data_IF_552293127662
#
_entry.id   IF_552293127662
#
_cell.length_a   1.000
_cell.length_b   1.000
_cell.length_c   1.000
_cell.angle_alpha   90.00
_cell.angle_beta   90.00
_cell.angle_gamma   90.00
#
_symmetry.space_group_name_H-M   'P 1'
#
loop_
_entity.id
_entity.type
_entity.pdbx_description
1 polymer ?
#
# COMPACT_ATOMS: atom_id res chain seq x y z
N UNK A 1 18.59 -14.34 -11.07
CA UNK A 1 17.48 -14.79 -10.85
C UNK A 1 16.66 -14.39 -11.78
N UNK A 2 15.14 -15.47 -12.20
CA UNK A 2 14.24 -14.91 -12.80
C UNK A 2 13.63 -13.76 -12.28
N UNK A 3 12.69 -12.89 -13.06
CA UNK A 3 12.08 -12.06 -11.70
C UNK A 3 10.61 -12.98 -11.40
N UNK A 4 10.27 -13.94 -12.60
CA UNK A 4 9.18 -14.89 -12.05
C UNK A 4 9.56 -15.74 -11.68
N UNK A 5 10.66 -16.09 -11.37
CA UNK A 5 11.12 -17.26 -10.20
C UNK A 5 11.40 -16.57 -8.86
N UNK A 6 11.98 -15.01 -8.67
CA UNK A 6 11.71 -13.95 -7.54
C UNK A 6 10.22 -14.21 -6.91
N UNK A 7 9.26 -14.15 -7.75
CA UNK A 7 7.47 -13.74 -7.50
C UNK A 7 7.27 -15.06 -6.99
N UNK A 8 7.77 -15.88 -7.35
CA UNK A 8 7.33 -17.43 -7.47
C UNK A 8 7.71 -17.75 -5.62
N UNK A 9 9.17 -17.72 -5.73
CA UNK A 9 9.67 -17.80 -4.01
C UNK A 9 9.04 -16.82 -3.10
N UNK A 10 9.57 -15.38 -2.77
CA UNK A 10 9.44 -14.56 -2.26
C UNK A 10 8.05 -14.19 -2.10
N UNK A 11 7.22 -14.42 -2.84
CA UNK A 11 5.34 -14.13 -2.89
C UNK A 11 4.44 -15.09 -2.99
N UNK A 12 4.61 -15.81 -4.06
CA UNK A 12 4.15 -16.95 -4.23
C UNK A 12 3.67 -18.28 -3.04
N UNK A 13 4.98 -18.92 -2.74
CA UNK A 13 5.38 -19.85 -1.40
C UNK A 13 4.39 -18.48 -0.09
N UNK A 14 4.82 -17.48 0.45
CA UNK A 14 4.20 -17.04 1.41
C UNK A 14 2.37 -16.87 0.94
N UNK A 15 1.83 -16.13 -0.13
CA UNK A 15 0.56 -16.09 -0.38
C UNK A 15 0.02 -18.26 -0.29
N UNK A 16 0.59 -19.10 -0.27
CA UNK A 16 0.05 -19.80 -0.66
C UNK A 16 -0.38 -20.64 0.89
N UNK A 17 0.86 -20.15 1.51
CA UNK A 17 0.91 -20.64 2.80
C UNK A 17 -0.02 -19.94 3.81
N UNK A 18 -0.13 -18.64 3.81
CA UNK A 18 -0.84 -17.83 4.53
C UNK A 18 -2.81 -18.13 3.78
N UNK A 19 -2.58 -18.13 2.65
CA UNK A 19 -3.94 -19.13 2.24
C UNK A 19 -4.44 -19.77 2.75
N UNK A 20 -3.06 -21.24 3.20
CA UNK A 20 -3.95 -22.47 3.51
C UNK A 20 -4.11 -22.37 4.94
N UNK A 21 -3.21 -21.64 5.92
CA UNK A 21 -3.63 -20.84 7.49
C UNK A 21 -4.61 -20.27 7.69
N UNK A 22 -5.15 -19.11 6.76
CA UNK A 22 -6.40 -18.40 6.39
C UNK A 22 -7.99 -19.39 6.19
N UNK A 23 -8.03 -20.40 5.29
CA UNK A 23 -8.44 -21.19 5.29
C UNK A 23 -8.57 -22.51 6.83
N UNK A 24 -7.07 -22.74 7.48
CA UNK A 24 -7.41 -23.57 8.67
C UNK A 24 -8.21 -23.16 9.65
N UNK A 25 -7.83 -21.75 9.68
CA UNK A 25 -8.61 -20.59 10.44
C UNK A 25 -9.74 -20.44 10.15
N UNK A 26 -10.26 -20.50 9.16
CA UNK A 26 -11.93 -20.70 9.19
C UNK A 26 -12.31 -21.44 9.32
N UNK A 27 -11.93 -22.94 9.00
CA UNK A 27 -12.64 -24.36 9.83
C UNK A 27 -12.34 -24.27 10.83
N UNK A 28 -11.32 -23.70 12.06
CA UNK A 28 -11.42 -23.85 13.27
C UNK A 28 -12.49 -22.81 13.94
N UNK A 29 -13.66 -22.11 13.41
CA UNK A 29 -13.85 -21.09 14.15
C UNK A 29 -13.37 -20.02 14.34
N UNK A 30 -12.21 -19.57 13.81
CA UNK A 30 -11.43 -18.16 14.19
C UNK A 30 -12.21 -17.39 13.33
N UNK A 31 -13.09 -16.26 13.61
CA UNK A 31 -13.46 -15.44 12.23
C UNK A 31 -12.55 -14.45 12.42
N UNK A 32 -12.87 -13.28 11.12
CA UNK A 32 -12.49 -11.87 11.68
C UNK A 32 -13.01 -11.08 12.65
N UNK A 33 -12.54 -10.81 13.59
CA UNK A 33 -13.26 -9.43 14.74
C UNK A 33 -14.50 -8.70 13.66
N UNK A 34 -15.76 -8.51 14.60
CA UNK A 34 -16.88 -8.20 14.36
C UNK A 34 -16.40 -6.37 13.41
N UNK A 35 -15.56 -5.98 14.00
CA UNK A 35 -15.48 -4.59 13.80
C UNK A 35 -14.79 -4.56 12.75
N UNK A 36 -14.15 -5.50 11.87
CA UNK A 36 -13.67 -5.60 10.45
C UNK A 36 -14.42 -6.29 9.15
N UNK A 37 -15.89 -6.67 9.79
CA UNK A 37 -16.94 -7.01 8.82
C UNK A 37 -17.31 -6.31 8.12
N UNK A 38 -17.24 -4.74 7.90
CA UNK A 38 -17.59 -4.52 7.06
C UNK A 38 -17.96 -4.46 5.74
N UNK A 39 -16.80 -5.03 5.36
CA UNK A 39 -16.64 -5.98 3.82
C UNK A 39 -16.32 -7.29 4.01
N UNK A 40 -16.18 -8.54 2.92
CA UNK A 40 -15.75 -9.16 2.45
C UNK A 40 -14.10 -9.16 2.25
N UNK A 41 -13.32 -9.80 3.53
CA UNK A 41 -12.03 -9.69 2.89
C UNK A 41 -11.23 -9.99 1.53
N UNK A 42 -11.81 -10.95 1.14
CA UNK A 42 -11.55 -11.22 0.03
C UNK A 42 -11.89 -9.98 -1.20
N UNK A 43 -13.03 -9.15 -1.40
CA UNK A 43 -13.42 -8.32 -1.73
C UNK A 43 -12.71 -7.53 -1.65
N UNK A 44 -12.00 -6.40 -0.74
CA UNK A 44 -11.66 -5.78 0.02
C UNK A 44 -10.20 -5.97 -0.85
N UNK A 45 -9.43 -7.57 -0.95
CA UNK A 45 -8.26 -7.18 -1.71
C UNK A 45 -8.44 -7.08 -2.82
N UNK A 46 -9.15 -7.75 -3.74
CA UNK A 46 -9.39 -7.70 -5.05
C UNK A 46 -9.80 -6.25 -5.80
N UNK A 47 -9.99 -5.89 -4.61
CA UNK A 47 -10.63 -4.00 -5.13
C UNK A 47 -9.02 -3.42 -4.93
N UNK A 48 -8.21 -3.16 -3.81
CA UNK A 48 -7.33 -2.78 -3.48
C UNK A 48 -6.04 -3.56 -5.09
N UNK A 49 -6.16 -5.14 -5.74
CA UNK A 49 -5.52 -5.30 -6.80
C UNK A 49 -5.87 -4.38 -7.38
N UNK A 50 -6.84 -4.30 -8.11
CA UNK A 50 -7.69 -3.21 -9.22
C UNK A 50 -6.94 -1.93 -8.95
N UNK A 51 -6.70 -1.66 -7.79
CA UNK A 51 -6.49 -0.28 -7.71
C UNK A 51 -5.04 -0.08 -7.73
N UNK A 52 -4.14 -0.83 -7.04
CA UNK A 52 -2.77 -0.87 -7.90
C UNK A 52 -2.80 -1.19 -9.18
N UNK A 53 -2.91 -2.02 -9.46
CA UNK A 53 -2.61 -2.28 -10.97
C UNK A 53 -2.89 -0.55 -11.74
N UNK A 54 -4.32 -0.20 -11.91
CA UNK A 54 -4.53 1.43 -12.17
C UNK A 54 -3.38 2.36 -11.99
N UNK A 55 -3.53 2.36 -10.44
CA UNK A 55 -2.91 3.43 -10.29
C UNK A 55 -1.00 3.53 -10.24
N UNK A 56 -0.84 2.48 -10.21
CA UNK A 56 0.63 2.44 -10.29
C UNK A 56 1.16 2.37 -11.75
N UNK A 57 0.56 1.69 -12.68
CA UNK A 57 0.83 1.68 -14.25
C UNK A 57 1.10 2.62 -14.65
N UNK A 58 1.01 4.03 -14.44
CA UNK A 58 1.28 5.27 -15.05
C UNK A 58 2.74 5.61 -14.34
N UNK A 59 2.51 5.32 -12.97
CA UNK A 59 3.77 5.78 -12.62
C UNK A 59 5.03 4.83 -12.84
N UNK A 60 5.05 3.36 -13.13
CA UNK A 60 6.04 2.85 -13.85
C UNK A 60 6.79 2.85 -14.27
N UNK A 61 5.77 2.86 -15.28
CA UNK A 61 5.96 3.21 -16.73
C UNK A 61 6.74 4.00 -17.17
N UNK A 62 6.63 5.71 -16.13
CA UNK A 62 7.23 6.81 -16.21
C UNK A 62 8.59 6.51 -15.66
N UNK A 63 8.75 5.67 -14.20
CA UNK A 63 9.99 5.74 -13.85
C UNK A 63 10.96 4.69 -14.97
N UNK A 64 10.44 3.75 -15.14
CA UNK A 64 11.08 2.45 -16.45
C UNK A 64 11.36 3.38 -17.87
N UNK A 65 10.66 4.38 -18.34
CA UNK A 65 10.86 5.35 -19.28
C UNK A 65 11.86 6.19 -19.47
N UNK A 66 11.91 6.86 -18.31
CA UNK A 66 12.70 7.87 -17.63
C UNK A 66 14.31 7.14 -17.11
N UNK A 67 14.29 5.78 -17.13
CA UNK A 67 15.56 4.87 -17.00
C UNK A 67 15.91 5.41 -15.30
N UNK A 68 15.08 5.25 -14.78
CA UNK A 68 15.26 5.61 -12.77
C UNK A 68 15.01 3.70 -13.11
N UNK A 69 14.61 2.85 -13.26
CA UNK A 69 14.40 1.59 -13.21
C UNK A 69 15.02 0.84 -14.36
N UNK A 70 15.94 -0.39 -14.63
CA UNK A 70 15.96 -1.13 -15.51
C UNK A 70 16.04 -2.37 -15.19
N UNK A 71 15.15 -3.17 -16.34
CA UNK A 71 15.36 -4.90 -15.95
C UNK A 71 16.37 -5.30 -17.25
N UNK A 72 17.04 -6.51 -16.70
CA UNK A 72 18.77 -7.13 -17.50
C UNK A 72 17.01 -8.28 -18.45
N UNK A 73 17.08 -8.18 -19.88
CA UNK A 73 16.36 -8.53 -20.60
C UNK A 73 16.43 -10.36 -20.88
N UNK A 74 17.75 -10.69 -20.38
CA UNK A 74 17.42 -12.09 -20.10
C UNK A 74 16.80 -13.00 -18.58
N UNK A 75 16.19 -11.85 -17.92
CA UNK A 75 16.25 -12.14 -16.35
C UNK A 75 14.56 -11.91 -16.47
N UNK A 76 13.86 -11.55 -17.56
CA UNK A 76 12.48 -11.22 -17.69
C UNK A 76 11.76 -12.08 -19.23
N UNK A 77 10.42 -12.39 -18.97
CA UNK A 77 10.38 -12.89 -20.40
C UNK A 77 9.77 -12.04 -21.26
N UNK A 78 10.01 -11.17 -21.44
CA UNK A 78 10.06 -10.04 -22.89
C UNK A 78 8.77 -9.88 -23.28
N UNK A 79 7.61 -9.80 -22.57
CA UNK A 79 6.49 -9.27 -22.58
C UNK A 79 6.19 -7.92 -21.98
N UNK A 80 6.01 -7.33 -22.85
CA UNK A 80 6.44 -5.83 -21.81
C UNK A 80 5.01 -4.99 -22.49
N UNK A 81 4.38 -4.21 -21.06
CA UNK A 81 3.10 -3.92 -21.24
C UNK A 81 3.47 -1.62 -21.34
N UNK A 82 3.53 -0.82 -22.29
CA UNK A 82 4.53 0.42 -22.46
C UNK A 82 6.08 -0.27 -22.73
N UNK A 83 6.67 0.11 -20.91
CA UNK A 83 7.77 -0.17 -21.01
C UNK A 83 7.99 -1.28 -20.29
N UNK A 84 7.14 -1.12 -19.40
CA UNK A 84 6.77 -2.63 -18.00
C UNK A 84 7.21 -3.73 -18.12
N UNK A 85 8.18 -4.56 -18.42
CA UNK A 85 7.86 -6.19 -18.40
C UNK A 85 6.61 -6.68 -17.68
N UNK A 86 6.23 -8.13 -17.92
CA UNK A 86 4.85 -8.11 -17.32
C UNK A 86 4.61 -9.14 -16.23
N UNK A 87 5.93 -8.95 -15.73
CA UNK A 87 6.04 -9.45 -14.29
C UNK A 87 5.99 -8.30 -13.17
N UNK A 88 6.53 -7.41 -13.31
CA UNK A 88 6.09 -6.32 -12.51
C UNK A 88 4.72 -5.94 -12.28
N UNK A 89 3.60 -6.03 -13.23
CA UNK A 89 2.33 -6.03 -13.52
C UNK A 89 1.68 -7.37 -12.11
N UNK A 90 2.57 -8.19 -12.54
CA UNK A 90 2.71 -9.87 -11.73
C UNK A 90 2.44 -9.65 -10.43
N UNK A 91 4.03 -8.49 -9.64
CA UNK A 91 3.98 -8.06 -8.57
C UNK A 91 3.02 -7.15 -7.94
N UNK A 92 3.14 -6.24 -8.69
CA UNK A 92 1.48 -5.64 -8.01
C UNK A 92 0.14 -6.19 -7.39
N UNK A 93 0.18 -7.46 -8.05
CA UNK A 93 -0.81 -8.22 -7.95
C UNK A 93 -0.56 -8.82 -6.98
N UNK A 94 0.50 -10.01 -6.96
CA UNK A 94 1.22 -10.96 -5.44
C UNK A 94 1.01 -10.06 -4.43
N UNK A 95 1.84 -8.77 -4.36
CA UNK A 95 1.94 -7.99 -3.09
C UNK A 95 1.28 -7.92 -2.45
N UNK A 96 -0.37 -7.18 -3.52
CA UNK A 96 -1.32 -6.79 -2.85
C UNK A 96 -1.82 -7.99 -2.00
N UNK A 97 -2.18 -9.52 -2.74
CA UNK A 97 -2.85 -10.35 -2.46
C UNK A 97 -2.11 -10.69 -0.94
N UNK A 98 -0.65 -10.79 -0.80
CA UNK A 98 0.50 -11.01 0.06
C UNK A 98 0.02 -10.29 1.33
N UNK A 99 0.05 -9.04 1.12
CA UNK A 99 -0.44 -8.26 2.07
C UNK A 99 -1.41 -8.10 2.83
N UNK A 100 -3.30 -8.42 1.63
CA UNK A 100 -4.29 -8.60 2.04
C UNK A 100 -4.36 -9.87 2.96
N UNK A 101 -3.53 -10.72 2.89
CA UNK A 101 -3.30 -12.40 3.32
C UNK A 101 -3.04 -12.32 4.85
N UNK A 102 -1.88 -11.19 4.91
CA UNK A 102 -1.39 -11.40 6.05
C UNK A 102 -1.63 -10.31 7.02
N UNK A 103 -2.55 -9.12 6.67
CA UNK A 103 -3.56 -8.32 7.26
C UNK A 103 -4.55 -9.24 7.87
N UNK A 104 -5.37 -9.98 7.19
CA UNK A 104 -6.20 -11.20 7.84
C UNK A 104 -5.70 -12.42 8.89
N UNK A 105 -4.76 -12.94 8.58
CA UNK A 105 -3.58 -13.27 9.44
C UNK A 105 -3.33 -12.63 10.86
N UNK A 106 -3.09 -11.62 10.47
CA UNK A 106 -2.76 -10.79 11.85
C UNK A 106 -4.21 -10.73 12.45
N UNK A 107 -5.17 -9.98 11.57
CA UNK A 107 -6.42 -9.46 12.60
C UNK A 107 -7.42 -10.47 13.67
N UNK A 108 -6.68 -11.99 13.15
CA UNK A 108 -7.30 -12.98 13.74
C UNK A 108 -6.58 -13.34 15.04
N UNK A 109 -5.44 -12.70 15.04
CA UNK A 109 -4.47 -13.44 16.05
C UNK A 109 -4.17 -12.26 17.43
N UNK A 110 -4.32 -10.73 16.59
CA UNK A 110 -4.15 -9.79 17.58
C UNK A 110 -5.56 -9.65 18.42
N UNK A 111 -5.30 -8.67 19.66
CA UNK A 111 -6.43 -8.72 21.06
C UNK A 111 -7.29 -8.03 20.29
N UNK A 112 -8.43 -7.64 20.42
CA UNK A 112 -9.62 -6.98 20.00
C UNK A 112 -9.51 -6.05 21.35
N UNK A 113 -9.54 -4.77 21.27
CA UNK A 113 -10.05 -3.91 22.39
C UNK A 113 -11.28 -3.74 22.31
N UNK A 114 -11.90 -4.55 23.66
CA UNK A 114 -13.49 -4.70 24.19
C UNK A 114 -13.78 -3.32 24.07
N UNK A 115 -12.89 -1.89 24.98
CA UNK A 115 -13.19 -0.45 24.99
C UNK A 115 -12.20 -0.15 24.39
N UNK A 116 -12.47 0.56 22.91
CA UNK A 116 -11.29 1.38 22.04
C UNK A 116 -11.29 2.69 22.59
N UNK A 117 -10.25 3.42 22.51
CA UNK A 117 -10.32 4.91 22.52
C UNK A 117 -11.19 5.48 21.98
N UNK A 118 -11.80 6.47 22.69
CA UNK A 118 -12.37 7.69 21.52
C UNK A 118 -11.73 8.19 19.94
N UNK A 119 -12.62 8.36 19.12
CA UNK A 119 -11.78 8.99 18.11
C UNK A 119 -11.83 9.87 18.23
N UNK A 120 -10.29 10.58 17.87
CA UNK A 120 -9.73 12.17 17.68
C UNK A 120 -9.44 12.49 16.49
N UNK A 121 -10.38 13.80 16.43
CA UNK A 121 -9.89 14.31 14.89
C UNK A 121 -8.63 14.34 14.59
N UNK A 122 -8.00 14.91 15.48
CA UNK A 122 -6.24 15.46 15.04
C UNK A 122 -5.49 14.03 14.41
N UNK A 123 -5.83 12.73 14.31
CA UNK A 123 -5.26 12.11 12.93
C UNK A 123 -5.68 12.06 12.19
N UNK A 124 -6.43 12.85 11.44
CA UNK A 124 -7.18 12.98 10.54
C UNK A 124 -6.57 14.21 9.75
N UNK A 125 -5.80 15.38 10.86
CA UNK A 125 -5.61 16.21 10.42
C UNK A 125 -3.83 16.38 10.57
N UNK A 126 -3.63 16.25 11.22
CA UNK A 126 -1.85 16.41 11.89
C UNK A 126 -1.22 15.32 10.59
N UNK A 127 -1.52 14.34 10.00
CA UNK A 127 -0.67 13.37 9.38
C UNK A 127 -0.70 13.94 8.24
N UNK A 128 -2.25 14.62 7.95
CA UNK A 128 -2.25 14.88 6.48
C UNK A 128 -1.67 16.28 6.47
N UNK A 129 -1.02 17.43 7.06
CA UNK A 129 -0.42 18.21 7.08
C UNK A 129 0.94 17.57 6.89
N UNK A 130 1.46 17.39 7.86
CA UNK A 130 2.74 16.82 8.00
C UNK A 130 3.47 15.97 6.12
N UNK A 131 2.57 15.02 6.00
CA UNK A 131 2.56 14.40 4.89
C UNK A 131 2.37 15.52 3.80
N UNK A 132 1.10 16.21 3.64
CA UNK A 132 1.23 17.71 2.66
C UNK A 132 2.50 18.36 2.65
N UNK A 133 3.75 18.51 3.66
CA UNK A 133 4.75 19.36 3.77
C UNK A 133 5.67 18.61 3.10
N UNK A 134 5.78 16.93 3.20
CA UNK A 134 6.91 16.28 2.74
C UNK A 134 6.64 15.96 1.01
N UNK A 135 5.06 16.22 1.23
CA UNK A 135 5.06 15.96 -0.21
C UNK A 135 5.45 17.58 -1.34
N UNK A 136 5.06 18.47 -0.97
CA UNK A 136 5.67 19.79 -1.35
C UNK A 136 7.01 19.74 -1.90
N UNK A 137 7.66 19.21 -0.39
CA UNK A 137 8.95 19.01 -0.37
C UNK A 137 9.64 18.04 -1.91
N UNK A 138 9.09 16.76 -1.62
CA UNK A 138 9.23 16.59 -3.24
C UNK A 138 8.67 16.47 -4.54
N UNK A 139 7.85 17.46 -4.48
CA UNK A 139 7.47 18.09 -6.03
C UNK A 139 8.58 19.04 -6.08
N UNK A 140 8.62 19.81 -5.25
CA UNK A 140 10.07 21.02 -4.96
C UNK A 140 11.11 20.47 -5.38
N UNK A 141 11.78 19.37 -5.18
CA UNK A 141 12.75 18.94 -5.77
C UNK A 141 12.67 17.96 -7.29
N UNK A 142 11.86 17.49 -7.45
CA UNK A 142 11.38 16.70 -8.63
C UNK A 142 11.19 17.90 -9.53
N UNK A 143 10.69 19.13 -9.85
CA UNK A 143 10.80 19.87 -10.41
C UNK A 143 12.43 20.88 -10.63
N UNK A 144 12.88 20.84 -9.25
CA UNK A 144 14.31 20.95 -9.51
C UNK A 144 14.51 20.95 -10.41
N UNK A 145 14.64 19.21 -11.01
CA UNK A 145 15.86 18.38 -12.13
C UNK A 145 17.04 18.23 -11.42
N UNK A 146 16.92 18.16 -9.94
CA UNK A 146 18.10 17.10 -9.36
C UNK A 146 17.89 15.86 -9.87
N UNK A 147 18.78 15.25 -10.30
CA UNK A 147 19.02 14.04 -10.64
C UNK A 147 19.10 13.11 -9.10
N UNK A 148 20.29 13.10 -8.55
CA UNK A 148 19.78 12.23 -7.11
C UNK A 148 18.86 12.04 -6.42
N UNK A 149 17.70 12.94 -6.32
CA UNK A 149 16.52 12.91 -5.61
C UNK A 149 15.31 12.58 -6.57
N UNK A 150 15.75 11.98 -8.00
CA UNK A 150 14.44 12.26 -8.85
C UNK A 150 13.63 10.58 -8.39
N UNK A 151 14.33 9.71 -8.15
CA UNK A 151 13.49 8.17 -7.57
C UNK A 151 13.14 8.62 -6.68
N UNK A 152 13.32 8.98 -5.26
CA UNK A 152 12.73 9.25 -4.14
C UNK A 152 11.81 10.67 -4.22
N UNK A 153 11.96 11.32 -5.10
CA UNK A 153 10.77 12.15 -5.47
C UNK A 153 9.52 11.81 -5.82
N UNK A 154 9.86 11.34 -7.32
CA UNK A 154 8.81 10.74 -8.13
C UNK A 154 8.21 9.59 -6.68
N UNK A 155 8.53 8.67 -6.10
CA UNK A 155 8.20 7.85 -5.08
C UNK A 155 7.07 8.39 -4.39
N UNK A 156 7.84 9.78 -3.63
CA UNK A 156 6.85 10.61 -2.83
C UNK A 156 5.61 11.24 -3.58
N UNK A 157 5.83 11.91 -4.40
CA UNK A 157 4.87 12.58 -5.05
C UNK A 157 3.56 11.64 -5.43
N UNK A 158 4.08 10.45 -5.94
CA UNK A 158 2.99 9.38 -6.38
C UNK A 158 2.25 8.81 -5.11
N UNK A 159 2.99 7.72 -4.20
CA UNK A 159 2.54 7.78 -2.92
C UNK A 159 1.60 8.45 -1.98
N UNK A 160 2.17 9.43 -1.68
CA UNK A 160 1.45 10.64 -0.53
C UNK A 160 0.25 10.98 -0.99
N UNK A 161 -0.15 11.53 -2.05
CA UNK A 161 -1.58 12.09 -2.12
C UNK A 161 -2.98 10.84 -1.57
N UNK A 162 -2.67 9.70 -1.87
CA UNK A 162 -3.86 8.76 -1.83
C UNK A 162 -3.45 8.62 -0.30
N UNK A 163 -2.39 8.16 0.49
CA UNK A 163 -2.22 8.31 2.04
C UNK A 163 -2.55 9.48 2.71
N UNK A 164 -2.52 10.53 2.20
CA UNK A 164 -3.11 11.84 3.18
C UNK A 164 -4.93 11.72 2.99
N UNK A 165 -5.42 11.49 1.83
CA UNK A 165 -6.61 10.88 1.63
C UNK A 165 -7.24 10.07 2.08
N UNK A 166 -6.97 9.16 2.64
CA UNK A 166 -6.65 7.95 3.31
C UNK A 166 -6.49 8.46 5.03
N UNK A 167 -5.68 9.00 5.31
CA UNK A 167 -5.34 9.65 6.96
C UNK A 167 -6.37 11.08 6.89
N UNK A 168 -7.07 11.45 6.03
CA UNK A 168 -8.13 12.42 6.08
C UNK A 168 -9.84 11.54 6.17
N UNK A 169 -9.91 10.94 5.55
CA UNK A 169 -10.92 10.14 5.56
C UNK A 169 -11.02 9.33 7.03
N UNK A 170 -10.53 8.53 7.58
CA UNK A 170 -10.44 7.64 8.46
C UNK A 170 -8.82 7.75 9.21
N UNK A 171 -8.08 8.95 9.55
CA UNK A 171 -6.76 8.39 10.39
C UNK A 171 -6.96 8.33 11.88
N UNK A 172 -8.23 8.70 12.36
CA UNK A 172 -8.94 8.45 13.92
C UNK A 172 -9.05 6.56 13.80
N UNK A 173 -9.56 6.08 12.99
CA UNK A 173 -9.72 4.92 13.28
C UNK A 173 -8.55 3.89 12.85
N UNK A 174 -7.48 4.51 11.79
CA UNK A 174 -6.43 4.12 11.78
C UNK A 174 -5.89 4.34 13.09
N UNK A 175 -5.78 4.83 13.61
CA UNK A 175 -4.76 5.38 14.77
C UNK A 175 -5.41 4.13 15.87
N UNK A 176 -6.94 3.94 15.91
CA UNK A 176 -7.38 3.09 16.37
C UNK A 176 -7.20 1.39 16.83
N UNK A 177 -6.49 0.85 15.51
CA UNK A 177 -5.89 0.39 15.16
C UNK A 177 -4.92 -0.21 15.25
N UNK A 178 -4.13 0.93 15.40
CA UNK A 178 -2.52 1.19 15.10
C UNK A 178 -1.45 0.13 15.39
N UNK A 179 -1.92 -0.41 16.25
CA UNK A 179 -1.00 -2.08 16.15
C UNK A 179 -1.08 -2.82 14.97
N UNK A 180 -2.23 -3.04 14.56
CA UNK A 180 -2.10 -4.02 13.48
C UNK A 180 -1.57 -3.41 12.28
N UNK A 181 -2.10 -2.03 11.73
CA UNK A 181 -1.07 -0.87 11.18
C UNK A 181 0.10 -0.89 10.96
N UNK A 182 0.76 -0.78 12.07
CA UNK A 182 1.97 -0.62 12.46
C UNK A 182 2.88 -1.85 11.83
N UNK A 183 1.90 -3.11 12.68
CA UNK A 183 2.84 -4.77 12.69
C UNK A 183 2.80 -5.06 11.16
N UNK A 184 1.54 -4.97 10.80
CA UNK A 184 1.49 -5.15 8.89
C UNK A 184 2.18 -4.53 8.12
N UNK A 185 2.38 -3.17 8.41
CA UNK A 185 3.43 -2.03 7.31
C UNK A 185 4.96 -2.20 7.59
N UNK A 186 5.26 -2.78 9.24
CA UNK A 186 6.92 -3.00 9.43
C UNK A 186 6.81 -4.24 9.25
N UNK A 187 6.40 -5.68 9.03
CA UNK A 187 6.49 -6.73 8.97
C UNK A 187 6.76 -7.15 7.32
N UNK A 188 6.06 -6.41 6.80
CA UNK A 188 5.55 -6.34 5.38
C UNK A 188 7.39 -5.84 4.29
N UNK A 189 7.45 -4.67 4.62
CA UNK A 189 8.04 -4.05 4.54
C UNK A 189 9.82 -4.45 4.71
N UNK A 190 9.98 -4.99 6.08
CA UNK A 190 11.23 -5.63 6.28
C UNK A 190 11.21 -6.79 5.54
N UNK A 191 10.47 -7.74 5.41
CA UNK A 191 10.32 -8.88 4.62
C UNK A 191 10.24 -8.51 3.56
N UNK A 192 9.86 -7.84 2.66
CA UNK A 192 10.07 -7.59 0.86
C UNK A 192 11.49 -6.63 0.93
N UNK A 193 11.62 -6.16 1.52
CA UNK A 193 13.11 -5.12 1.77
C UNK A 193 14.33 -6.39 1.65
N UNK A 194 14.42 -7.21 2.80
CA UNK A 194 14.84 -8.48 2.73
C UNK A 194 14.98 -9.30 1.33
N UNK A 195 13.97 -9.53 0.97
CA UNK A 195 13.91 -10.53 0.05
C UNK A 195 14.35 -9.47 -1.27
N UNK A 196 14.27 -8.38 -1.61
CA UNK A 196 14.90 -7.81 -2.57
C UNK A 196 16.30 -7.37 -2.30
N UNK A 197 17.05 -7.29 -1.10
CA UNK A 197 18.20 -7.40 -0.68
C UNK A 197 18.81 -8.56 -1.35
N UNK A 198 17.65 -9.74 -0.74
CA UNK A 198 18.75 -10.79 -1.72
C UNK A 198 18.50 -11.11 -3.31
N UNK A 199 18.00 -10.67 -3.97
CA UNK A 199 17.22 -10.71 -5.07
C UNK A 199 17.95 -9.54 -6.00
N UNK A 200 18.10 -8.10 -5.56
CA UNK A 200 19.28 -7.28 -6.41
C UNK A 200 20.30 -7.94 -6.03
N UNK A 201 21.47 -8.64 -5.79
CA UNK A 201 22.44 -9.49 -6.02
C UNK A 201 22.85 -10.26 -7.07
N UNK A 202 21.52 -10.28 -7.57
CA UNK A 202 21.23 -10.87 -8.80
C UNK A 202 20.83 -10.71 -10.10
N UNK A 203 21.00 -9.22 -10.24
CA UNK A 203 20.95 -8.66 -11.27
C UNK A 203 19.59 -8.69 -12.04
N UNK A 204 18.76 -8.79 -11.65
CA UNK A 204 17.17 -8.86 -12.10
C UNK A 204 16.63 -7.17 -12.73
N UNK A 205 16.69 -6.14 -11.60
CA UNK A 205 16.71 -5.07 -11.88
C UNK A 205 17.66 -3.87 -11.17
N UNK A 206 17.91 -3.04 -12.15
CA UNK A 206 19.27 -2.18 -11.45
C UNK A 206 18.24 -0.84 -11.02
N UNK A 207 19.25 0.00 -10.00
CA UNK A 207 18.65 1.69 -9.72
C UNK A 207 19.31 2.37 -10.75
N UNK A 208 18.97 2.80 -11.49
CA UNK A 208 19.71 3.99 -11.84
C UNK A 208 20.97 4.81 -10.67
N UNK A 209 22.10 4.74 -10.24
CA UNK A 209 22.92 5.66 -9.59
C UNK A 209 22.78 7.08 -9.78
N UNK A 210 22.53 7.21 -10.95
CA UNK A 210 22.79 9.03 -11.25
C UNK A 210 21.14 9.62 -10.81
N UNK A 211 20.00 8.75 -10.56
CA UNK A 211 19.41 8.54 -10.24
C UNK A 211 18.57 9.05 -8.38
N UNK A 212 19.36 8.13 -8.14
CA UNK A 212 19.34 7.69 -6.64
C UNK A 212 20.22 8.65 -5.65
N UNK A 213 20.16 8.56 -4.52
CA UNK A 213 20.75 9.32 -3.70
C UNK A 213 22.04 8.66 -2.56
N UNK A 214 22.27 7.48 -3.60
CA UNK A 214 23.47 6.62 -3.49
C UNK A 214 24.00 6.03 -1.67
N UNK A 215 22.29 6.11 -1.26
CA UNK A 215 22.46 5.43 0.10
C UNK A 215 22.42 3.87 0.73
N UNK A 216 22.99 2.94 0.86
CA UNK A 216 22.81 1.95 0.21
C UNK A 216 22.81 1.03 1.77
N UNK A 217 21.93 0.07 1.94
CA UNK A 217 21.83 -0.63 3.04
C UNK A 217 22.27 -1.77 2.91
N UNK A 218 23.52 -2.40 3.85
CA UNK A 218 23.99 -2.92 3.66
C UNK A 218 25.11 -3.30 2.21
N UNK A 219 25.77 -1.91 1.93
CA UNK A 219 25.91 -2.20 0.51
C UNK A 219 25.32 -2.46 -0.62
N UNK A 220 24.07 -2.64 -1.02
CA UNK A 220 23.45 -2.86 -1.76
C UNK A 220 22.00 -2.87 -2.38
N UNK A 221 21.17 -2.69 -0.99
CA UNK A 221 19.95 -2.16 -1.51
C UNK A 221 19.66 -0.43 -1.26
N UNK A 222 19.36 -0.06 -2.52
CA UNK A 222 19.09 1.68 -1.87
C UNK A 222 18.05 2.18 -0.70
N UNK A 223 18.32 3.19 -0.22
CA UNK A 223 17.31 3.12 0.45
C UNK A 223 15.60 3.18 0.50
N UNK A 224 15.71 4.15 -1.25
CA UNK A 224 14.75 4.30 -1.84
C UNK A 224 13.68 3.13 -2.22
N UNK A 225 14.62 1.75 -2.23
CA UNK A 225 14.23 0.36 -2.41
C UNK A 225 13.12 0.27 -1.21
N UNK A 226 14.13 0.37 0.07
CA UNK A 226 12.88 0.20 1.34
C UNK A 226 12.04 1.39 1.53
N UNK A 227 12.25 2.79 0.82
CA UNK A 227 10.94 3.17 1.17
C UNK A 227 10.02 3.21 0.37
N UNK A 228 9.93 2.54 -0.79
CA UNK A 228 9.38 1.88 -1.91
C UNK A 228 8.04 0.68 -1.15
N UNK A 229 9.18 0.07 -0.69
CA UNK A 229 7.92 -1.13 -0.14
C UNK A 229 7.24 -0.75 1.09
N UNK A 230 7.67 0.45 1.71
CA UNK A 230 7.22 0.66 2.96
C UNK A 230 5.33 2.22 2.44
N UNK A 231 6.42 2.44 1.28
CA UNK A 231 4.97 2.71 1.03
C UNK A 231 3.83 2.58 0.27
N UNK A 232 4.27 1.59 -0.76
CA UNK A 232 3.34 0.47 -1.16
C UNK A 232 2.90 -0.40 -0.26
N UNK A 233 3.00 -0.74 1.04
CA UNK A 233 2.64 -1.57 1.73
C UNK A 233 1.79 -0.55 2.90
N UNK A 234 2.24 0.77 3.11
CA UNK A 234 1.11 1.79 3.58
C UNK A 234 0.04 2.01 2.88
N UNK A 235 -0.35 2.29 1.65
CA UNK A 235 -1.30 2.50 0.44
C UNK A 235 -1.86 1.11 0.75
N UNK A 236 -1.66 0.11 0.83
CA UNK A 236 -2.55 -0.92 0.93
C UNK A 236 -3.08 -1.73 2.24
N UNK A 237 -2.00 -1.20 3.48
CA UNK A 237 -2.93 -1.79 4.32
C UNK A 237 -3.42 -0.55 5.38
N UNK A 238 -3.73 0.69 4.93
CA UNK A 238 -4.16 1.37 5.51
C UNK A 238 -5.61 1.51 4.80
N UNK A 239 -5.77 1.20 3.41
CA UNK A 239 -6.84 1.41 2.37
C UNK A 239 -7.78 0.35 2.93
N UNK A 240 -6.86 -1.26 3.09
CA UNK A 240 -7.84 -2.49 3.33
C UNK A 240 -8.08 -2.03 5.04
N UNK A 241 -7.55 -1.54 5.67
CA UNK A 241 -8.04 -1.62 6.80
C UNK A 241 -9.11 -0.46 7.26
N UNK A 242 -9.05 0.24 6.39
CA UNK A 242 -10.26 1.23 6.22
C UNK A 242 -11.78 0.53 5.49
N UNK A 243 -11.24 -0.10 3.96
CA UNK A 243 -12.24 -0.73 4.11
C UNK A 243 -12.86 -2.22 4.73
N UNK A 244 -12.22 -2.84 5.08
CA UNK A 244 -12.97 -3.86 6.44
C UNK A 244 -13.50 -2.70 8.20
N UNK A 245 -13.21 -2.09 8.35
CA UNK A 245 -13.75 -1.50 9.35
C UNK A 245 -14.97 -1.06 9.35
N UNK A 246 -16.08 -1.42 10.25
CA UNK A 246 -17.15 -1.02 10.45
C UNK A 246 -17.39 0.63 10.70
N UNK A 247 -16.62 1.20 11.03
CA UNK A 247 -16.21 2.31 11.70
C UNK A 247 -16.54 3.31 9.81
N UNK A 248 -15.67 3.06 9.13
CA UNK A 248 -15.81 2.91 8.22
C UNK A 248 -16.99 3.72 7.15
N UNK A 249 -17.87 2.63 7.06
CA UNK A 249 -18.92 2.24 6.82
C UNK A 249 -20.09 2.97 7.10
N UNK A 250 -19.91 3.27 8.88
CA UNK A 250 -20.91 4.07 9.29
C UNK A 250 -20.91 5.24 8.90
N UNK A 251 -19.77 5.58 9.16
CA UNK A 251 -18.97 7.24 8.85
C UNK A 251 -19.53 7.46 7.03
N UNK A 252 -19.17 6.96 6.13
CA UNK A 252 -19.60 7.07 4.99
C UNK A 252 -21.15 7.15 4.51
N UNK A 253 -21.91 5.91 5.22
CA UNK A 253 -23.48 6.51 5.23
C UNK A 253 -23.95 7.67 6.22
N UNK A 254 -23.23 8.11 6.98
CA UNK A 254 -23.25 9.36 7.72
C UNK A 254 -22.72 10.86 6.55
N UNK A 255 -21.86 10.76 6.19
CA UNK A 255 -21.42 11.56 4.57
C UNK A 255 -22.71 11.33 3.83
N UNK A 256 -22.94 10.84 3.10
CA UNK A 256 -24.14 10.27 2.43
C UNK A 256 -25.55 10.98 2.40
N UNK A 257 -25.94 10.33 3.98
CA UNK A 257 -27.36 11.02 4.41
C UNK A 257 -26.63 12.50 4.67
N UNK A 258 -26.17 12.96 4.83
CA UNK A 258 -25.94 14.76 4.71
C UNK A 258 -26.01 15.59 3.66
N UNK A 259 -25.12 14.34 2.15
CA UNK A 259 -25.49 15.31 0.72
C UNK A 259 -26.60 15.23 1.11
N UNK A 260 -27.50 13.99 0.90
CA UNK A 260 -28.58 13.85 0.53
C UNK A 260 -29.65 15.12 0.98
N UNK A 261 -29.89 15.20 2.21
CA UNK A 261 -30.50 16.15 2.86
C UNK A 261 -29.98 17.64 2.40
N UNK A 262 -28.84 17.95 2.30
CA UNK A 262 -28.62 19.17 1.20
C UNK A 262 -28.94 20.10 0.43
N UNK A 263 -29.30 18.69 -0.84
CA UNK A 263 -29.83 18.48 -1.99
C UNK A 263 -31.15 18.49 -2.00
N UNK A 264 -32.26 18.31 -0.93
CA UNK A 264 -33.26 18.50 -0.43
C UNK A 264 -33.83 19.68 0.47
N UNK A 265 -33.14 20.85 0.58
CA UNK A 265 -33.59 21.83 1.39
C UNK A 265 -35.57 21.61 0.77
N UNK A 266 -36.06 21.31 1.97
CA UNK A 266 -37.99 20.92 2.41
C UNK A 266 -38.32 22.15 1.32
N UNK A 267 -38.99 21.28 0.79
CA UNK A 267 -40.24 22.32 0.23
C UNK A 267 -41.49 21.99 1.35
N UNK A 268 -41.53 23.04 1.87
CA UNK A 268 -42.89 23.03 2.85
C UNK A 268 -42.31 23.71 4.39
N UNK A 269 -42.34 25.37 4.24
CA UNK A 269 -43.14 25.90 5.14
C UNK A 269 -44.26 26.48 4.82
N UNK A 270 -45.48 25.69 5.68
CA UNK A 270 -46.56 26.35 5.37
C UNK A 270 -46.90 27.98 6.29
N UNK A 271 -47.81 28.82 5.16
CA UNK A 271 -47.94 30.08 5.44
C UNK A 271 -49.14 29.72 6.57
#
# INVERSE_FOLDING_TARGET
>A
MTYFGFLLRFLGIPIVVLGIVSWLDYRRGKPIPANFRGWPAWAGILLHVAVAVVYTTPWDNYLVATGVWTYDPALVTGIVLGWVPIEEYTFFVVQTIMAGLWIVFLLRRLPVNPDPPPLQRNWRIVPVVILGIIWVGSVALLVSGWQPGAYLSLLLAWALPPIMLQFAFGGDILRRHGRLVLLAIVSLTLYLSLADYLAIGSGTWEINPAKSLHWLIGGVLPLEEVIFFLMTNALVTLGLVLVLATESHRRFHQIGQWLSNRRSPRAGKPA
#
